data_IF_716541769919
#
_entry.id   IF_716541769919
#
_cell.length_a   1.000
_cell.length_b   1.000
_cell.length_c   1.000
_cell.angle_alpha   90.00
_cell.angle_beta   90.00
_cell.angle_gamma   90.00
#
_symmetry.space_group_name_H-M   'P 1'
#
loop_
_entity.id
_entity.type
_entity.pdbx_description
1 polymer ?
#
# COMPACT_ATOMS: atom_id res chain seq x y z
N UNK A 1 -8.52 -32.13 -9.42
CA UNK A 1 -7.79 -31.24 -10.17
C UNK A 1 -8.45 -29.92 -9.36
N UNK A 2 -7.82 -28.93 -8.94
CA UNK A 2 -8.60 -27.89 -8.18
C UNK A 2 -8.74 -26.56 -9.41
N UNK A 3 -9.91 -26.13 -9.64
CA UNK A 3 -10.29 -25.18 -10.69
C UNK A 3 -9.85 -23.33 -10.31
N UNK A 4 -8.59 -23.90 -9.05
CA UNK A 4 -8.12 -22.14 -9.18
C UNK A 4 -6.95 -22.60 -9.56
N UNK A 5 -6.21 -22.54 -10.52
CA UNK A 5 -4.95 -22.86 -10.83
C UNK A 5 -4.52 -21.62 -12.21
N UNK A 6 -5.98 -20.78 -12.40
CA UNK A 6 -5.68 -20.19 -13.77
C UNK A 6 -6.38 -18.84 -13.51
N UNK A 7 -4.80 -17.65 -12.76
CA UNK A 7 -4.89 -16.53 -12.50
C UNK A 7 -3.92 -16.17 -11.45
N UNK A 8 -2.64 -16.55 -11.59
CA UNK A 8 -1.49 -16.23 -10.98
C UNK A 8 -0.23 -16.03 -11.92
N UNK A 9 -0.95 -15.32 -12.91
CA UNK A 9 0.21 -14.15 -13.91
C UNK A 9 -0.39 -12.96 -14.06
N UNK A 10 -0.16 -12.66 -12.85
CA UNK A 10 -0.04 -11.07 -12.94
C UNK A 10 1.41 -11.25 -13.63
N UNK A 11 1.35 -11.14 -14.92
CA UNK A 11 3.09 -10.38 -15.51
C UNK A 11 3.30 -9.64 -15.02
N UNK A 12 4.20 -9.57 -14.64
CA UNK A 12 5.10 -8.69 -13.62
C UNK A 12 5.36 -7.60 -15.09
N UNK A 13 5.00 -6.81 -15.40
CA UNK A 13 4.97 -5.93 -16.38
C UNK A 13 6.15 -5.29 -15.68
N UNK A 14 6.98 -5.81 -16.19
CA UNK A 14 8.28 -4.68 -15.72
C UNK A 14 7.87 -3.57 -15.85
N UNK A 15 7.65 -2.80 -14.67
CA UNK A 15 7.67 -1.10 -15.08
C UNK A 15 8.88 -0.73 -15.02
N UNK A 16 9.50 -0.39 -16.08
CA UNK A 16 11.31 0.28 -15.51
C UNK A 16 10.49 1.65 -14.75
N UNK A 17 11.03 1.17 -13.35
CA UNK A 17 10.55 2.58 -12.51
C UNK A 17 11.97 3.34 -12.96
N UNK A 18 12.21 3.89 -13.97
CA UNK A 18 13.54 4.56 -14.19
C UNK A 18 13.26 6.27 -14.56
N UNK A 19 11.73 6.40 -14.89
CA UNK A 19 11.17 7.70 -15.08
C UNK A 19 9.66 7.87 -15.06
N UNK A 20 9.65 8.93 -14.01
CA UNK A 20 8.49 10.00 -13.99
C UNK A 20 7.99 10.19 -15.77
N UNK A 21 6.81 9.54 -15.87
CA UNK A 21 6.00 10.24 -17.16
C UNK A 21 5.28 11.29 -16.91
N UNK A 22 5.66 12.52 -16.87
CA UNK A 22 4.99 13.59 -17.32
C UNK A 22 3.49 13.82 -18.34
N UNK A 23 2.47 13.61 -18.23
CA UNK A 23 1.44 13.76 -19.42
C UNK A 23 1.16 15.12 -19.33
N UNK A 24 1.10 15.73 -20.91
CA UNK A 24 0.70 16.92 -21.04
C UNK A 24 -0.94 17.19 -20.33
N UNK A 25 -1.12 17.80 -19.50
CA UNK A 25 -2.76 17.89 -19.26
C UNK A 25 -3.33 19.74 -18.84
N UNK A 26 -4.34 19.94 -19.46
CA UNK A 26 -4.11 21.42 -19.78
C UNK A 26 -4.46 21.86 -18.08
N UNK A 27 -4.69 21.09 -17.30
CA UNK A 27 -4.93 21.32 -15.78
C UNK A 27 -3.77 20.75 -14.96
N UNK A 28 -2.78 20.10 -15.40
CA UNK A 28 -0.95 20.10 -15.05
C UNK A 28 -0.88 21.10 -13.91
N UNK A 29 -0.65 22.29 -14.48
CA UNK A 29 0.01 23.32 -13.67
C UNK A 29 -0.91 23.29 -11.77
N UNK A 30 -2.11 23.15 -12.18
CA UNK A 30 -3.10 23.33 -10.96
C UNK A 30 -2.32 21.97 -9.79
N UNK A 31 -1.89 21.26 -10.26
CA UNK A 31 -2.24 20.00 -9.21
C UNK A 31 -0.49 20.02 -8.89
N UNK A 32 0.50 20.28 -10.28
CA UNK A 32 2.11 20.51 -9.83
C UNK A 32 2.52 22.08 -9.13
N UNK A 33 1.44 22.60 -8.21
CA UNK A 33 2.02 23.93 -8.05
C UNK A 33 3.69 23.28 -7.30
N UNK A 34 4.17 24.56 -7.34
CA UNK A 34 5.63 24.21 -6.54
C UNK A 34 5.66 24.24 -5.31
N UNK A 35 4.40 24.39 -4.40
CA UNK A 35 4.36 24.31 -3.01
C UNK A 35 3.62 22.88 -2.71
N UNK A 36 2.83 21.86 -3.90
CA UNK A 36 2.41 20.56 -3.84
C UNK A 36 3.87 19.92 -4.13
N UNK A 37 4.42 20.33 -5.04
CA UNK A 37 6.13 19.58 -5.82
C UNK A 37 6.75 19.27 -4.73
N UNK A 38 7.08 20.60 -3.99
CA UNK A 38 7.86 20.67 -2.67
C UNK A 38 7.43 19.60 -1.72
N UNK A 39 6.49 19.93 -1.25
CA UNK A 39 5.29 19.08 -0.09
C UNK A 39 5.72 17.17 -0.66
N UNK A 40 5.49 17.27 -1.95
CA UNK A 40 5.51 15.55 -2.32
C UNK A 40 6.93 14.88 -2.61
N UNK A 41 7.99 16.32 -2.81
CA UNK A 41 9.28 15.44 -2.95
C UNK A 41 9.87 15.56 -1.28
N UNK A 42 9.19 16.16 -0.57
CA UNK A 42 10.01 15.80 1.41
C UNK A 42 9.12 14.57 1.56
N UNK A 43 7.70 13.88 1.56
CA UNK A 43 7.10 13.31 1.70
C UNK A 43 8.33 11.68 0.76
N UNK A 44 8.59 11.43 0.00
CA UNK A 44 9.08 10.42 -0.82
C UNK A 44 10.71 10.64 -0.32
N UNK A 45 11.35 12.15 0.05
CA UNK A 45 12.78 11.79 1.18
C UNK A 45 12.35 10.76 2.18
N UNK A 46 11.28 11.33 3.14
CA UNK A 46 11.18 10.93 4.35
C UNK A 46 10.86 9.26 4.21
N UNK A 47 9.81 8.86 3.16
CA UNK A 47 9.18 7.94 3.32
C UNK A 47 9.81 6.59 2.49
N UNK A 48 10.28 6.89 1.36
CA UNK A 48 10.76 6.34 0.36
C UNK A 48 11.39 4.78 0.61
N UNK A 49 12.53 4.72 1.84
CA UNK A 49 13.20 3.72 1.93
C UNK A 49 12.68 2.74 2.55
N UNK A 50 11.74 3.19 3.91
CA UNK A 50 10.90 2.25 4.49
C UNK A 50 9.46 1.60 3.81
N UNK A 51 9.09 2.11 2.95
CA UNK A 51 8.41 1.79 1.80
C UNK A 51 8.77 0.63 0.74
N UNK A 52 10.28 0.58 0.61
CA UNK A 52 10.88 0.02 -0.03
C UNK A 52 11.29 -1.52 0.74
N UNK A 53 11.67 -1.41 1.72
CA UNK A 53 11.68 -2.10 2.36
C UNK A 53 10.32 -3.03 3.43
N UNK A 54 9.75 -2.67 2.95
CA UNK A 54 8.15 -3.16 3.26
C UNK A 54 7.94 -4.22 1.86
N UNK A 55 8.17 -3.71 0.95
CA UNK A 55 7.92 -4.36 -0.49
C UNK A 55 8.57 -5.17 -0.65
N UNK A 56 10.00 -5.41 0.19
CA UNK A 56 10.54 -6.66 -0.25
C UNK A 56 10.49 -7.36 0.82
N UNK A 57 9.61 -6.76 2.25
CA UNK A 57 9.08 -8.12 3.11
C UNK A 57 8.11 -8.74 2.45
N UNK A 58 7.04 -7.66 1.11
CA UNK A 58 6.11 -8.72 0.81
C UNK A 58 6.44 -10.03 0.03
N UNK A 59 7.77 -9.60 -0.80
CA UNK A 59 8.31 -10.95 -1.53
C UNK A 59 9.01 -11.88 -0.42
N UNK A 60 9.46 -11.83 0.24
CA UNK A 60 9.89 -12.44 1.55
C UNK A 60 8.60 -13.47 2.24
N UNK A 61 7.32 -12.31 2.23
CA UNK A 61 5.86 -13.46 2.89
C UNK A 61 5.80 -14.26 1.75
N UNK A 62 5.18 -13.71 0.68
CA UNK A 62 5.29 -14.82 -0.41
C UNK A 62 5.63 -15.57 -0.56
N UNK A 63 6.89 -15.96 -0.62
CA UNK A 63 7.71 -17.10 -0.33
C UNK A 63 7.63 -18.44 0.41
N UNK A 64 7.13 -17.72 1.47
CA UNK A 64 6.98 -18.77 2.37
C UNK A 64 5.60 -19.28 2.37
N UNK A 65 4.55 -18.67 1.89
CA UNK A 65 3.14 -18.93 1.71
C UNK A 65 3.00 -20.14 0.43
N UNK A 66 4.13 -19.56 -0.52
CA UNK A 66 4.48 -20.55 -1.92
C UNK A 66 5.32 -22.11 -1.25
N UNK A 67 6.17 -22.14 -0.33
CA UNK A 67 6.26 -23.40 0.17
C UNK A 67 5.52 -23.92 1.69
N UNK A 68 4.32 -23.29 1.26
CA UNK A 68 2.89 -24.07 2.14
C UNK A 68 3.04 -23.60 3.45
N UNK A 69 3.11 -22.46 3.34
CA UNK A 69 2.74 -22.06 4.92
C UNK A 69 1.41 -21.03 4.45
N UNK A 70 0.45 -21.27 5.22
CA UNK A 70 -0.79 -20.54 5.18
C UNK A 70 -0.83 -19.39 6.30
N UNK A 71 -1.77 -18.24 6.13
CA UNK A 71 -1.99 -17.30 6.89
C UNK A 71 -2.43 -17.39 8.21
N UNK A 72 -2.31 -17.18 9.68
CA UNK A 72 -2.50 -17.29 10.63
C UNK A 72 -2.62 -16.21 11.45
N UNK A 73 -3.38 -15.97 12.62
CA UNK A 73 -3.34 -15.15 13.62
C UNK A 73 -1.91 -14.68 14.29
N UNK A 74 -0.97 -13.89 14.34
CA UNK A 74 0.16 -13.99 14.83
C UNK A 74 0.35 -14.23 16.12
N UNK A 75 0.94 -14.83 17.24
CA UNK A 75 0.59 -14.82 18.45
C UNK A 75 1.29 -13.39 19.36
N UNK A 76 2.68 -12.74 18.39
CA UNK A 76 2.83 -12.02 18.99
C UNK A 76 1.83 -10.64 19.23
N UNK A 77 1.15 -10.24 18.16
CA UNK A 77 -0.53 -9.11 18.51
C UNK A 77 -1.67 -10.04 18.98
N UNK A 78 -1.45 -10.63 20.17
CA UNK A 78 -2.56 -11.34 20.76
C UNK A 78 -3.31 -10.23 21.90
N UNK A 79 -1.76 -9.67 22.39
CA UNK A 79 -2.44 -8.53 23.20
C UNK A 79 -3.30 -7.48 22.88
N UNK A 80 -2.76 -7.00 21.44
CA UNK A 80 -3.39 -6.26 20.75
C UNK A 80 -5.11 -6.59 20.38
N UNK A 81 -4.88 -7.72 20.20
CA UNK A 81 -6.35 -8.17 19.76
C UNK A 81 -7.28 -8.60 20.70
N UNK A 82 -6.99 -8.89 22.10
CA UNK A 82 -7.97 -9.26 23.66
C UNK A 82 -7.66 -8.12 23.98
N UNK A 83 -7.25 -6.73 24.08
CA UNK A 83 -6.74 -5.55 24.83
C UNK A 83 -8.50 -4.21 24.58
N UNK A 84 -9.02 -3.94 25.81
CA UNK A 84 -9.62 -2.78 25.71
C UNK A 84 -9.25 -1.41 25.12
N UNK A 85 -9.12 -1.22 23.83
CA UNK A 85 -8.91 -0.18 23.34
C UNK A 85 -10.47 0.69 22.39
N UNK A 86 -9.69 1.31 21.69
CA UNK A 86 -10.85 2.22 20.13
C UNK A 86 -9.57 3.07 19.83
N UNK A 87 -10.31 3.01 18.45
CA UNK A 87 -9.75 4.08 17.41
C UNK A 87 -10.06 5.66 17.98
N UNK A 88 -9.43 6.99 17.88
CA UNK A 88 -9.88 8.05 17.82
C UNK A 88 -11.38 8.23 17.20
N UNK A 89 -12.10 9.08 17.52
CA UNK A 89 -13.64 9.25 17.15
C UNK A 89 -13.60 9.71 16.22
N UNK A 90 -14.31 9.23 14.45
CA UNK A 90 -14.47 9.82 13.57
C UNK A 90 -15.07 11.26 13.45
N UNK A 91 -14.38 12.31 12.82
CA UNK A 91 -14.76 13.56 12.34
C UNK A 91 -16.55 13.29 11.86
N UNK A 92 -16.76 14.79 12.35
CA UNK A 92 -18.51 15.05 11.79
C UNK A 92 -18.47 14.22 10.57
N UNK A 93 -17.90 14.90 9.96
CA UNK A 93 -18.09 14.60 7.78
C UNK A 93 -18.23 13.15 7.66
N UNK A 94 -17.18 12.69 8.54
CA UNK A 94 -17.74 10.67 7.55
C UNK A 94 -18.02 10.03 8.67
N UNK A 95 -18.65 10.67 10.03
CA UNK A 95 -19.69 9.53 10.79
C UNK A 95 -20.72 8.64 10.09
N UNK A 96 -20.83 9.59 9.31
CA UNK A 96 -22.10 8.57 8.48
C UNK A 96 -21.70 8.00 7.08
N UNK A 97 -21.28 7.04 7.19
CA UNK A 97 -20.85 6.64 5.27
C UNK A 97 -21.45 5.62 4.91
N UNK A 98 -22.92 5.60 5.06
CA UNK A 98 -24.02 4.26 4.60
C UNK A 98 -23.77 3.52 3.13
N UNK A 99 -23.17 5.26 2.40
CA UNK A 99 -23.09 4.35 0.61
C UNK A 99 -21.46 4.94 0.68
N UNK A 100 -20.72 4.51 -0.49
CA UNK A 100 -19.69 4.87 -0.58
C UNK A 100 -19.42 5.22 -2.32
#
# INVERSE_FOLDING_TARGET
MSPFADNLFVESIPMPMSEIQITEHSRRDQVFTPEATEFIANLVREFRDERNELLDARKVRQADFESGARPDFLEETKTVREGDWKVSPPPEGIADRRVE
#
